data_IF_309518185167
#
_entry.id   IF_309518185167
#
_cell.length_a   1.000
_cell.length_b   1.000
_cell.length_c   1.000
_cell.angle_alpha   90.00
_cell.angle_beta   90.00
_cell.angle_gamma   90.00
#
_symmetry.space_group_name_H-M   'P 1'
#
loop_
_entity.id
_entity.type
_entity.pdbx_description
1 polymer ?
#
# COMPACT_ATOMS: atom_id res chain seq x y z
N UNK A 1 -18.54 -6.50 3.32
CA UNK A 1 -19.50 -6.37 4.31
C UNK A 1 -19.99 -8.22 4.11
N UNK A 2 -20.34 -9.03 5.37
CA UNK A 2 -20.48 -9.94 5.78
C UNK A 2 -21.99 -9.98 5.77
N UNK A 3 -22.89 -10.94 5.15
CA UNK A 3 -24.43 -10.63 5.29
C UNK A 3 -24.54 -11.73 6.36
N UNK A 4 -23.53 -12.67 6.77
CA UNK A 4 -24.69 -13.47 7.40
C UNK A 4 -24.31 -13.49 9.15
N UNK A 5 -24.26 -14.80 9.95
CA UNK A 5 -24.31 -14.52 11.64
C UNK A 5 -23.09 -14.35 11.85
N UNK A 6 -22.85 -13.23 12.41
CA UNK A 6 -21.20 -12.93 13.15
C UNK A 6 -20.74 -14.30 13.89
N UNK A 7 -21.82 -14.90 14.53
CA UNK A 7 -21.99 -16.17 15.88
C UNK A 7 -21.03 -17.33 15.17
N UNK A 8 -21.54 -17.07 13.30
CA UNK A 8 -20.80 -18.42 12.60
C UNK A 8 -19.46 -18.64 12.36
N UNK A 9 -18.43 -17.02 12.93
CA UNK A 9 -17.14 -17.14 13.64
C UNK A 9 -16.41 -17.40 14.62
N UNK A 10 -17.37 -17.71 15.60
CA UNK A 10 -17.09 -18.31 16.86
C UNK A 10 -16.17 -17.64 17.64
N UNK A 11 -16.11 -16.36 16.89
CA UNK A 11 -15.41 -15.13 17.85
C UNK A 11 -16.28 -14.93 19.04
N UNK A 12 -15.34 -14.74 20.18
CA UNK A 12 -15.31 -14.45 21.19
C UNK A 12 -15.23 -13.18 21.71
N UNK A 13 -15.48 -12.36 22.92
CA UNK A 13 -14.56 -11.14 23.79
C UNK A 13 -13.26 -11.24 23.76
N UNK A 14 -12.97 -11.93 23.57
CA UNK A 14 -11.31 -12.07 23.28
C UNK A 14 -10.43 -11.89 22.38
N UNK A 15 -8.93 -11.36 22.69
CA UNK A 15 -7.74 -11.43 21.62
C UNK A 15 -6.62 -12.34 22.15
N UNK A 16 -6.44 -13.21 21.28
CA UNK A 16 -5.11 -14.62 21.39
C UNK A 16 -3.83 -13.17 21.03
N UNK A 17 -2.82 -13.26 21.49
CA UNK A 17 -1.74 -13.14 20.91
C UNK A 17 -0.47 -13.86 21.39
N UNK A 18 0.51 -14.38 20.19
CA UNK A 18 1.58 -15.16 20.54
C UNK A 18 2.63 -14.44 20.68
N UNK A 19 3.33 -14.16 21.71
CA UNK A 19 4.09 -13.93 22.76
C UNK A 19 5.27 -15.00 22.71
N UNK A 20 6.31 -14.63 21.85
CA UNK A 20 7.61 -15.40 21.67
C UNK A 20 6.94 -17.37 21.42
N UNK A 21 6.20 -17.65 20.90
CA UNK A 21 5.91 -19.22 21.08
C UNK A 21 4.69 -19.49 21.98
N UNK A 22 4.34 -18.51 22.94
CA UNK A 22 3.58 -18.98 23.75
C UNK A 22 2.16 -17.76 23.22
N UNK A 23 0.88 -18.71 23.42
CA UNK A 23 -0.38 -18.08 23.23
C UNK A 23 -1.04 -17.62 24.19
N UNK A 24 -1.34 -16.49 24.01
CA UNK A 24 -1.38 -15.26 25.84
C UNK A 24 -2.74 -14.99 25.46
N UNK A 25 -3.90 -15.53 26.09
CA UNK A 25 -5.74 -14.46 25.80
C UNK A 25 -5.95 -13.35 26.99
N UNK A 26 -5.77 -12.78 25.91
CA UNK A 26 -6.40 -11.27 26.57
C UNK A 26 -8.48 -11.66 26.75
N UNK A 27 -8.66 -11.24 27.94
CA UNK A 27 -10.12 -10.88 27.73
C UNK A 27 -10.45 -9.44 27.63
N UNK A 28 -11.04 -8.96 26.37
CA UNK A 28 -11.70 -7.41 25.92
C UNK A 28 -12.43 -7.03 27.23
N UNK A 29 -13.15 -8.10 27.56
CA UNK A 29 -14.31 -7.56 28.72
C UNK A 29 -14.18 -8.86 30.29
N UNK A 30 -14.10 -8.76 30.90
CA UNK A 30 -14.45 -9.61 32.37
C UNK A 30 -15.32 -11.03 31.63
N UNK A 31 -13.94 -12.02 31.64
CA UNK A 31 -14.93 -13.12 30.93
C UNK A 31 -15.04 -13.27 29.70
N UNK A 32 -14.67 -12.27 28.94
CA UNK A 32 -14.68 -12.27 28.00
C UNK A 32 -14.59 -13.33 26.33
N UNK A 33 -13.75 -14.53 26.98
CA UNK A 33 -13.42 -15.73 26.36
C UNK A 33 -14.64 -16.51 26.33
N UNK A 34 -15.62 -16.43 27.03
CA UNK A 34 -16.73 -17.20 27.54
C UNK A 34 -18.10 -16.35 26.24
N UNK A 35 -17.78 -15.59 26.02
CA UNK A 35 -19.13 -14.56 25.22
C UNK A 35 -18.57 -14.35 24.37
N UNK A 36 -19.60 -14.94 23.78
CA UNK A 36 -19.84 -15.44 21.99
C UNK A 36 -20.15 -14.01 21.46
N UNK A 37 -19.79 -13.25 20.23
CA UNK A 37 -19.63 -12.22 19.10
C UNK A 37 -21.12 -13.03 18.57
N UNK A 38 -21.95 -12.00 18.80
CA UNK A 38 -23.40 -11.92 17.84
C UNK A 38 -23.43 -10.72 16.90
N UNK A 39 -24.35 -10.61 15.79
CA UNK A 39 -24.77 -9.52 15.28
C UNK A 39 -25.32 -8.70 15.93
N UNK A 40 -25.87 -8.53 17.06
CA UNK A 40 -26.48 -7.66 18.32
C UNK A 40 -25.02 -6.95 18.79
N UNK A 41 -23.97 -7.75 19.35
CA UNK A 41 -22.85 -7.60 19.90
C UNK A 41 -21.55 -6.80 19.09
N UNK A 42 -21.45 -7.15 17.70
CA UNK A 42 -20.44 -6.97 16.80
C UNK A 42 -19.73 -5.64 17.10
N UNK A 43 -20.57 -4.43 16.76
CA UNK A 43 -19.72 -3.18 16.90
C UNK A 43 -19.41 -2.88 18.47
N UNK A 44 -19.97 -3.73 19.50
CA UNK A 44 -19.30 -3.54 20.92
C UNK A 44 -17.95 -4.26 20.93
N UNK A 45 -17.81 -5.47 20.21
CA UNK A 45 -16.69 -6.13 20.15
C UNK A 45 -15.74 -5.45 19.29
N UNK A 46 -16.12 -4.82 18.08
CA UNK A 46 -14.90 -4.17 17.25
C UNK A 46 -14.42 -2.45 18.04
N UNK A 47 -15.55 -1.71 19.20
CA UNK A 47 -15.11 -0.89 19.84
C UNK A 47 -14.03 -1.13 20.91
N UNK A 48 -14.50 -2.73 21.38
CA UNK A 48 -13.44 -2.94 22.32
C UNK A 48 -12.13 -3.55 22.03
N UNK A 49 -12.24 -4.55 20.73
CA UNK A 49 -10.80 -5.08 20.42
C UNK A 49 -10.09 -3.63 19.63
N UNK A 50 -10.21 -2.34 19.25
CA UNK A 50 -9.75 -1.18 18.70
C UNK A 50 -9.17 -0.52 20.12
N UNK A 51 -9.72 -0.60 20.97
CA UNK A 51 -9.13 0.00 22.62
C UNK A 51 -8.29 -0.69 23.07
N UNK A 52 -8.48 -2.31 22.80
CA UNK A 52 -7.44 -3.18 23.00
C UNK A 52 -6.26 -2.81 22.47
N UNK A 53 -6.42 -2.78 21.30
CA UNK A 53 -5.11 -2.86 20.22
C UNK A 53 -4.24 -1.36 19.93
N UNK A 54 -4.91 -0.24 20.60
CA UNK A 54 -4.47 0.88 20.14
C UNK A 54 -4.24 1.43 21.32
N UNK A 55 -4.68 1.25 22.47
CA UNK A 55 -4.65 2.07 23.64
C UNK A 55 -4.10 0.83 25.04
N UNK A 56 -4.94 -0.30 24.87
CA UNK A 56 -4.53 -0.93 27.00
C UNK A 56 -3.16 -1.86 26.32
N UNK A 57 -3.22 -2.64 25.47
CA UNK A 57 -1.68 -3.00 25.03
C UNK A 57 -0.66 -2.16 24.83
N UNK A 58 -0.55 -1.33 24.34
CA UNK A 58 0.88 -0.05 24.62
C UNK A 58 0.48 0.88 25.80
N UNK A 59 -0.08 0.88 27.08
CA UNK A 59 -0.74 1.84 27.80
C UNK A 59 0.87 1.90 28.82
N UNK A 60 1.31 1.47 28.99
CA UNK A 60 2.42 1.82 29.73
C UNK A 60 3.76 2.18 29.07
N UNK A 61 3.86 1.76 27.58
CA UNK A 61 4.94 2.55 26.98
C UNK A 61 4.37 3.94 26.54
N UNK A 62 3.19 4.10 26.02
CA UNK A 62 2.69 5.66 25.42
C UNK A 62 2.64 6.45 26.57
N UNK A 63 2.28 5.50 28.17
CA UNK A 63 2.14 6.38 29.23
C UNK A 63 3.46 7.18 30.01
N UNK A 64 4.56 6.34 29.73
CA UNK A 64 6.08 6.48 29.95
C UNK A 64 6.44 7.54 28.66
N UNK A 65 5.94 7.63 27.18
CA UNK A 65 6.29 8.36 26.63
C UNK A 65 5.86 9.84 26.47
N UNK A 66 4.42 9.80 26.98
CA UNK A 66 3.68 10.92 27.30
C UNK A 66 4.57 11.88 28.56
N UNK A 67 5.41 10.48 29.54
CA UNK A 67 5.36 11.68 30.90
C UNK A 67 7.15 12.51 30.25
N UNK A 68 7.67 11.87 29.68
CA UNK A 68 8.74 11.87 29.40
C UNK A 68 8.86 13.46 28.15
N UNK A 69 7.92 13.57 27.01
CA UNK A 69 7.68 14.48 26.28
C UNK A 69 6.93 15.80 26.97
N UNK A 70 6.35 15.39 28.02
CA UNK A 70 5.84 16.59 28.35
C UNK A 70 6.37 17.39 29.77
N UNK A 71 7.72 16.70 30.13
CA UNK A 71 9.30 17.26 31.01
C UNK A 71 9.49 18.22 30.36
N UNK A 72 9.47 18.20 28.87
CA UNK A 72 10.22 18.69 28.12
C UNK A 72 9.10 20.13 27.03
N UNK A 73 7.96 19.82 26.83
CA UNK A 73 7.23 20.66 25.90
C UNK A 73 5.70 20.68 27.12
N UNK A 74 5.30 21.76 27.25
CA UNK A 74 3.85 22.21 27.88
C UNK A 74 2.87 21.21 27.49
N UNK A 75 1.86 21.10 28.25
CA UNK A 75 0.94 20.03 27.33
C UNK A 75 -0.18 21.09 26.75
N UNK A 76 -0.41 22.49 27.58
CA UNK A 76 -1.31 22.97 27.11
C UNK A 76 -0.85 24.19 25.31
N UNK A 77 0.51 24.12 25.09
CA UNK A 77 0.87 24.45 24.15
C UNK A 77 0.31 23.59 22.70
N UNK A 78 0.27 22.12 23.10
CA UNK A 78 0.31 20.81 22.42
C UNK A 78 -1.87 20.72 22.02
N UNK A 79 -2.17 20.96 23.10
CA UNK A 79 -3.83 21.41 22.86
C UNK A 79 -4.50 22.30 22.23
N UNK A 80 -3.41 23.13 21.48
CA UNK A 80 -3.79 23.84 20.58
C UNK A 80 -3.86 23.63 19.12
N UNK A 81 -3.25 22.31 18.44
CA UNK A 81 -3.19 21.66 17.31
C UNK A 81 -3.86 20.46 17.23
N UNK A 82 -4.31 20.39 16.35
CA UNK A 82 -4.52 18.93 15.62
C UNK A 82 -3.56 17.64 15.40
N UNK A 83 -4.42 16.78 15.64
CA UNK A 83 -3.49 15.51 15.25
C UNK A 83 -2.28 15.61 14.43
N UNK A 84 -3.04 15.92 12.78
CA UNK A 84 -2.50 16.36 11.89
C UNK A 84 -1.17 17.13 11.94
N UNK A 85 -1.88 18.64 12.57
CA UNK A 85 -0.77 19.56 12.38
C UNK A 85 0.71 19.50 13.75
N UNK A 86 0.25 18.60 15.03
CA UNK A 86 1.29 18.02 15.79
C UNK A 86 2.35 17.15 14.88
N UNK A 87 1.69 16.36 13.98
CA UNK A 87 2.46 15.30 13.40
C UNK A 87 3.33 16.31 12.27
N UNK A 88 2.88 17.48 11.73
CA UNK A 88 4.13 18.45 10.86
C UNK A 88 4.64 19.17 11.68
N UNK A 89 3.82 19.72 13.14
CA UNK A 89 4.91 20.10 13.99
C UNK A 89 6.03 19.03 14.33
N UNK A 90 6.14 18.02 14.74
CA UNK A 90 7.26 17.07 14.51
C UNK A 90 8.14 16.36 14.11
N UNK A 91 7.01 16.24 12.87
CA UNK A 91 7.81 15.48 11.71
C UNK A 91 8.32 16.49 10.81
N UNK A 92 8.61 17.43 10.69
CA UNK A 92 8.34 18.96 9.40
C UNK A 92 6.75 18.45 8.78
N UNK A 93 7.07 19.48 7.88
CA UNK A 93 6.21 19.22 6.23
C UNK A 93 6.46 18.10 6.18
N UNK A 94 5.83 17.34 4.88
CA UNK A 94 6.08 15.93 4.19
C UNK A 94 7.06 16.82 3.02
N UNK A 95 7.98 15.82 3.83
CA UNK A 95 9.50 15.92 2.65
C UNK A 95 9.66 15.69 1.57
N UNK A 96 8.97 16.90 0.44
CA UNK A 96 9.31 16.51 -0.68
C UNK A 96 9.51 15.15 -1.34
N UNK A 97 8.58 14.58 -1.97
CA UNK A 97 9.01 13.23 -2.56
C UNK A 97 9.49 13.87 -3.70
N UNK A 98 11.34 13.15 -3.49
CA UNK A 98 12.03 13.31 -3.87
C UNK A 98 12.08 11.88 -5.15
N UNK A 99 11.78 12.13 -6.55
CA UNK A 99 11.26 11.67 -7.13
C UNK A 99 12.82 10.92 -7.74
N UNK A 100 14.23 11.97 -7.94
CA UNK A 100 15.05 11.69 -8.90
C UNK A 100 15.78 10.53 -7.66
N UNK A 101 15.67 10.53 -6.76
CA UNK A 101 16.27 9.94 -5.36
C UNK A 101 15.14 8.11 -5.85
N UNK A 102 14.09 7.79 -5.53
CA UNK A 102 13.42 6.91 -6.20
C UNK A 102 14.00 6.55 -7.39
N UNK A 103 13.89 7.44 -8.56
CA UNK A 103 14.13 6.80 -9.65
C UNK A 103 15.54 5.85 -9.85
N UNK A 104 16.20 6.64 -8.84
CA UNK A 104 18.04 6.20 -8.73
C UNK A 104 18.04 4.95 -8.20
N UNK A 105 17.39 4.43 -7.38
CA UNK A 105 16.84 3.15 -6.55
C UNK A 105 15.50 2.57 -7.08
N UNK A 106 14.95 2.48 -8.40
CA UNK A 106 14.06 1.64 -8.93
C UNK A 106 14.61 1.01 -9.50
N UNK A 107 14.15 -0.50 -9.43
CA UNK A 107 14.38 -1.88 -10.54
C UNK A 107 13.85 -2.07 -11.30
N UNK A 108 14.38 -2.91 -12.23
CA UNK A 108 13.39 -2.97 -13.18
C UNK A 108 13.55 -4.65 -13.36
N UNK A 109 11.71 -5.20 -13.96
CA UNK A 109 11.89 -6.52 -14.48
C UNK A 109 10.95 -6.62 -15.96
N UNK A 110 10.86 -7.56 -16.07
CA UNK A 110 9.56 -8.15 -17.13
C UNK A 110 9.65 -7.59 -18.79
N UNK A 111 11.32 -7.16 -18.64
CA UNK A 111 11.71 -6.97 -19.97
C UNK A 111 11.40 -5.01 -20.25
N UNK A 112 11.47 -4.48 -18.78
CA UNK A 112 11.59 -3.15 -19.08
C UNK A 112 13.11 -2.74 -18.24
N UNK A 113 13.44 -1.35 -18.69
CA UNK A 113 15.13 -0.87 -18.24
C UNK A 113 14.55 0.53 -17.99
N UNK A 114 16.05 1.33 -17.53
CA UNK A 114 15.99 2.72 -17.22
C UNK A 114 15.75 3.70 -18.97
N UNK A 115 16.13 2.80 -20.06
CA UNK A 115 15.85 3.81 -21.10
C UNK A 115 14.98 3.13 -21.74
N UNK A 116 13.65 2.62 -21.36
CA UNK A 116 12.58 1.95 -22.35
C UNK A 116 11.70 2.98 -22.34
N UNK A 117 10.89 3.22 -23.39
CA UNK A 117 10.67 3.92 -23.40
C UNK A 117 9.24 4.44 -22.77
N UNK A 118 8.52 3.30 -22.49
CA UNK A 118 7.13 3.58 -21.10
C UNK A 118 7.88 4.34 -20.14
N UNK A 119 9.25 3.79 -19.20
CA UNK A 119 9.73 4.15 -18.49
C UNK A 119 10.01 5.55 -18.50
N UNK A 120 10.82 5.67 -19.60
CA UNK A 120 10.79 7.19 -19.92
C UNK A 120 9.98 7.99 -19.77
N UNK A 121 8.55 8.11 -20.35
CA UNK A 121 7.38 8.35 -20.18
C UNK A 121 6.53 8.54 -18.59
N UNK A 122 7.06 7.38 -17.91
CA UNK A 122 6.65 7.67 -16.65
C UNK A 122 7.02 8.30 -15.65
N UNK A 123 8.24 8.73 -15.88
CA UNK A 123 9.75 9.30 -15.72
C UNK A 123 9.04 11.03 -15.60
N UNK A 124 9.02 11.23 -16.69
CA UNK A 124 8.36 12.33 -17.53
C UNK A 124 7.21 13.00 -17.04
N UNK A 125 6.31 11.77 -17.10
CA UNK A 125 4.67 12.49 -16.47
C UNK A 125 4.68 12.73 -14.91
N UNK A 126 5.19 11.89 -14.19
CA UNK A 126 5.22 12.51 -12.85
C UNK A 126 6.27 13.35 -12.22
N UNK A 127 7.42 13.83 -13.20
CA UNK A 127 8.01 15.09 -12.87
C UNK A 127 7.39 15.96 -14.00
N UNK A 128 6.89 15.99 -14.68
CA UNK A 128 6.31 17.36 -15.51
C UNK A 128 4.58 17.53 -15.27
N UNK A 129 3.95 16.33 -15.01
CA UNK A 129 2.07 16.66 -15.38
C UNK A 129 1.95 16.19 -14.09
N UNK A 130 1.97 15.43 -13.23
CA UNK A 130 1.85 15.43 -11.81
C UNK A 130 2.16 16.55 -10.64
N UNK A 131 1.26 16.77 -10.26
CA UNK A 131 1.61 18.13 -8.41
C UNK A 131 2.44 17.28 -7.83
N UNK A 132 2.69 17.31 -7.02
CA UNK A 132 3.29 16.76 -5.33
C UNK A 132 2.33 16.12 -4.95
N UNK A 133 1.15 16.82 -4.57
CA UNK A 133 0.01 15.59 -4.13
C UNK A 133 -0.12 14.19 -4.88
N UNK A 134 -0.28 14.68 -6.26
CA UNK A 134 -0.25 13.20 -7.23
C UNK A 134 0.66 12.31 -7.28
N UNK A 135 2.18 12.95 -6.27
CA UNK A 135 3.12 12.59 -6.67
C UNK A 135 3.36 11.50 -5.40
N UNK A 136 2.97 12.00 -4.26
CA UNK A 136 2.29 11.96 -2.58
C UNK A 136 1.44 9.97 -2.89
N UNK A 137 0.01 11.04 -3.92
CA UNK A 137 -0.55 9.69 -4.03
C UNK A 137 -0.11 8.51 -5.26
N UNK A 138 0.90 8.50 -6.02
CA UNK A 138 1.65 7.98 -6.44
C UNK A 138 2.68 6.99 -5.43
N UNK A 139 3.54 7.90 -4.87
CA UNK A 139 4.17 6.81 -3.61
C UNK A 139 3.48 5.86 -2.52
N UNK A 140 2.16 6.72 -2.28
CA UNK A 140 1.01 5.72 -1.67
C UNK A 140 0.82 4.69 -2.39
N UNK A 141 0.44 4.30 -3.67
CA UNK A 141 -0.07 3.27 -4.56
C UNK A 141 0.89 2.27 -4.28
N UNK A 142 2.16 3.04 -4.81
CA UNK A 142 3.09 1.55 -5.24
C UNK A 142 3.88 0.81 -3.61
N UNK A 143 4.15 2.05 -2.40
CA UNK A 143 4.12 1.59 -1.24
C UNK A 143 3.48 1.51 -0.30
N UNK A 144 1.88 1.34 -0.27
CA UNK A 144 1.27 1.88 1.15
C UNK A 144 1.40 3.10 1.89
N UNK A 145 2.85 3.60 2.17
CA UNK A 145 3.19 4.34 2.73
C UNK A 145 3.15 6.02 1.92
N UNK A 146 2.40 7.28 2.49
CA UNK A 146 2.21 8.03 2.30
C UNK A 146 3.87 9.23 2.31
N UNK A 147 4.80 8.51 3.07
CA UNK A 147 5.99 9.27 3.29
C UNK A 147 7.12 8.67 2.47
N UNK A 148 7.89 9.50 1.97
CA UNK A 148 9.48 8.48 2.00
C UNK A 148 10.17 7.96 3.16
N UNK A 149 10.94 7.08 2.53
CA UNK A 149 11.80 6.51 3.95
C UNK A 149 12.50 8.00 4.40
N UNK A 150 13.32 7.55 5.86
CA UNK A 150 13.62 8.91 6.66
C UNK A 150 15.01 8.40 5.42
N UNK A 151 15.56 7.68 5.01
CA UNK A 151 17.29 8.05 4.94
C UNK A 151 17.55 7.89 3.38
N UNK A 152 16.16 8.13 2.30
CA UNK A 152 15.90 7.98 1.22
C UNK A 152 15.62 6.54 0.87
N UNK A 153 15.54 6.51 -1.09
CA UNK A 153 14.78 5.04 -0.93
C UNK A 153 16.04 4.08 -1.63
N UNK A 154 17.10 4.32 -1.15
CA UNK A 154 18.10 3.18 -1.16
C UNK A 154 17.92 1.92 -0.02
N UNK A 155 17.07 2.43 0.95
CA UNK A 155 16.84 1.58 1.83
C UNK A 155 15.24 1.58 1.92
N UNK A 156 14.48 1.35 1.13
CA UNK A 156 13.50 0.90 0.87
C UNK A 156 13.67 -0.71 0.71
N UNK A 157 13.01 -1.49 1.79
CA UNK A 157 12.78 -3.11 1.79
C UNK A 157 11.50 -3.42 1.49
N UNK A 158 11.19 -4.19 0.86
CA UNK A 158 11.84 -4.87 -0.50
C UNK A 158 12.15 -3.54 -1.28
N UNK A 159 13.65 -3.49 -1.92
CA UNK A 159 13.57 -2.42 -2.95
C UNK A 159 12.82 -2.03 -4.37
N UNK A 160 11.97 -0.84 -4.10
CA UNK A 160 10.95 -0.27 -5.69
C UNK A 160 11.45 -1.28 -6.51
N UNK A 161 10.40 -2.01 -7.54
CA UNK A 161 10.94 -2.56 -8.72
C UNK A 161 9.33 -2.10 -9.92
N UNK A 162 10.01 -1.74 -11.02
CA UNK A 162 8.44 -1.93 -12.12
C UNK A 162 9.09 -3.08 -13.06
N UNK A 163 7.76 -3.53 -13.23
CA UNK A 163 7.83 -4.93 -13.62
C UNK A 163 6.76 -4.21 -15.12
N UNK A 164 7.52 -5.14 -15.83
CA UNK A 164 6.50 -5.16 -17.20
C UNK A 164 5.36 -5.91 -16.86
N UNK A 165 4.06 -6.18 -17.57
CA UNK A 165 3.23 -7.32 -17.66
C UNK A 165 3.04 -7.24 -18.95
N UNK A 166 3.16 -8.50 -19.58
CA UNK A 166 3.09 -9.26 -20.79
C UNK A 166 2.23 -10.47 -20.30
N UNK A 167 0.87 -9.95 -20.84
CA UNK A 167 -0.09 -11.10 -20.53
C UNK A 167 -0.22 -12.04 -22.05
N UNK A 168 0.40 -12.97 -21.68
CA UNK A 168 -0.03 -13.81 -22.45
C UNK A 168 -1.24 -14.49 -22.16
N UNK A 169 -2.20 -14.79 -23.45
CA UNK A 169 -3.47 -15.26 -22.57
C UNK A 169 -3.17 -16.86 -22.42
N UNK A 170 -3.53 -16.98 -21.18
CA UNK A 170 -3.55 -18.39 -20.59
C UNK A 170 -4.85 -19.42 -20.98
N UNK A 171 -5.69 -19.03 -22.13
CA UNK A 171 -6.62 -19.67 -22.68
C UNK A 171 -6.51 -20.74 -24.11
N UNK A 172 -4.97 -20.82 -23.77
CA UNK A 172 -4.64 -22.07 -24.72
C UNK A 172 -3.32 -22.31 -24.43
N UNK A 173 -3.05 -23.33 -23.86
CA UNK A 173 -2.12 -24.14 -23.58
C UNK A 173 -2.23 -25.24 -22.95
N UNK A 174 -2.99 -26.21 -23.96
CA UNK A 174 -3.23 -27.65 -23.86
C UNK A 174 -1.76 -28.46 -24.90
N UNK A 175 -0.52 -28.28 -24.81
CA UNK A 175 0.18 -29.11 -25.40
C UNK A 175 1.33 -28.40 -25.28
N UNK A 176 2.34 -29.42 -24.88
CA UNK A 176 3.91 -29.16 -24.94
C UNK A 176 4.47 -29.27 -26.59
N UNK A 177 4.96 -28.30 -27.14
CA UNK A 177 5.82 -28.66 -28.19
C UNK A 177 7.13 -27.37 -27.61
N UNK A 178 8.12 -27.60 -27.97
CA UNK A 178 9.28 -26.89 -29.00
C UNK A 178 8.78 -25.36 -29.42
N UNK A 179 7.76 -24.96 -30.35
CA UNK A 179 7.41 -23.85 -30.98
C UNK A 179 7.69 -22.77 -30.05
N UNK A 180 7.28 -23.01 -28.45
CA UNK A 180 6.90 -21.64 -27.75
C UNK A 180 8.34 -20.90 -27.67
N UNK A 181 9.35 -21.33 -28.31
CA UNK A 181 11.00 -20.51 -27.91
C UNK A 181 11.30 -19.65 -29.75
N UNK A 182 10.54 -20.65 -30.70
CA UNK A 182 10.49 -19.88 -32.26
C UNK A 182 9.72 -18.96 -32.25
N UNK A 183 8.73 -18.88 -31.67
CA UNK A 183 7.83 -17.43 -31.49
C UNK A 183 8.26 -16.10 -31.03
N UNK A 184 9.38 -15.85 -29.85
CA UNK A 184 9.96 -15.31 -29.40
C UNK A 184 10.71 -14.06 -30.28
N UNK A 185 11.39 -15.03 -31.36
CA UNK A 185 11.99 -14.21 -32.21
C UNK A 185 12.12 -14.26 -33.62
N UNK A 186 10.52 -14.46 -34.05
CA UNK A 186 10.23 -13.85 -35.54
C UNK A 186 9.13 -13.74 -35.46
N UNK A 187 8.22 -12.61 -35.68
CA UNK A 187 6.66 -12.79 -35.14
C UNK A 187 6.22 -11.37 -35.43
N UNK A 188 6.11 -10.72 -36.53
CA UNK A 188 5.54 -9.45 -36.94
C UNK A 188 4.16 -9.79 -37.40
N UNK A 189 2.80 -9.65 -36.62
CA UNK A 189 1.31 -9.85 -36.42
C UNK A 189 0.84 -8.66 -36.22
N UNK A 190 0.44 -7.60 -36.35
CA UNK A 190 -0.43 -6.31 -35.79
C UNK A 190 -2.09 -6.89 -35.78
N UNK A 191 -2.32 -7.33 -34.65
CA UNK A 191 -3.94 -7.44 -34.44
C UNK A 191 -4.52 -7.68 -32.99
N UNK A 192 -3.35 -7.42 -32.30
CA UNK A 192 -3.61 -7.82 -30.54
C UNK A 192 -3.50 -7.13 -29.45
N UNK A 193 -3.19 -5.70 -30.10
CA UNK A 193 -2.92 -4.62 -29.19
C UNK A 193 -3.34 -3.76 -28.29
N UNK A 194 -5.15 -3.70 -28.54
CA UNK A 194 -6.12 -2.69 -28.36
C UNK A 194 -6.78 -3.37 -26.66
N UNK A 195 -6.85 -4.82 -26.22
CA UNK A 195 -7.09 -5.34 -24.55
C UNK A 195 -5.83 -5.15 -23.62
N UNK A 196 -4.90 -5.03 -24.31
CA UNK A 196 -3.35 -4.70 -23.19
C UNK A 196 -3.04 -3.62 -22.97
N UNK A 197 -3.85 -2.25 -23.89
CA UNK A 197 -4.11 -1.10 -23.35
C UNK A 197 -5.25 -0.50 -23.23
N UNK A 198 -6.05 -1.61 -22.56
CA UNK A 198 -7.31 -1.18 -21.85
C UNK A 198 -6.77 -1.63 -20.00
N UNK A 199 -6.01 -2.20 -19.91
CA UNK A 199 -5.53 -2.70 -18.55
C UNK A 199 -5.11 -1.29 -17.71
N UNK A 200 -5.24 -1.20 -16.13
CA UNK A 200 -4.71 -0.16 -15.36
C UNK A 200 -3.56 -0.85 -14.87
N UNK A 201 -2.52 0.26 -14.41
CA UNK A 201 -1.32 0.07 -14.03
C UNK A 201 -1.68 -0.12 -12.46
N UNK A 202 -1.05 -1.64 -12.07
CA UNK A 202 -1.65 -2.23 -10.30
C UNK A 202 -0.32 -2.54 -9.37
N UNK A 203 -0.32 -2.07 -8.60
CA UNK A 203 0.80 -2.54 -7.25
C UNK A 203 0.45 -3.27 -6.44
N UNK A 204 2.00 -3.73 -5.91
CA UNK A 204 1.76 -4.90 -5.20
C UNK A 204 2.83 -4.41 -3.99
N UNK A 205 1.89 -3.67 -2.98
CA UNK A 205 2.53 -2.50 -1.71
C UNK A 205 3.49 -3.32 -1.03
N UNK A 206 3.34 -4.89 -0.44
CA UNK A 206 3.60 -5.71 0.42
C UNK A 206 5.49 -5.81 -0.36
N UNK A 207 5.43 -5.80 -1.76
CA UNK A 207 6.58 -5.47 -2.42
C UNK A 207 7.35 -4.47 -3.01
N UNK A 208 6.69 -3.57 -2.72
CA UNK A 208 7.09 -2.39 -3.25
C UNK A 208 6.83 -2.58 -5.34
N UNK A 209 6.33 -3.01 -5.49
CA UNK A 209 6.14 -3.37 -7.07
C UNK A 209 4.80 -2.95 -7.89
N UNK A 210 5.50 -1.61 -8.86
CA UNK A 210 4.52 -0.90 -9.76
C UNK A 210 4.59 -2.53 -11.34
N UNK A 211 2.98 -2.71 -11.37
CA UNK A 211 2.78 -3.54 -12.47
C UNK A 211 2.29 -2.56 -13.69
N UNK A 212 3.43 -2.42 -14.54
CA UNK A 212 3.16 -1.35 -15.69
C UNK A 212 2.78 -2.17 -17.05
N UNK A 213 1.91 -1.90 -17.54
CA UNK A 213 1.75 -2.23 -18.56
C UNK A 213 2.13 -1.49 -20.22
N UNK A 214 3.41 -1.94 -20.54
CA UNK A 214 3.44 -1.58 -22.39
C UNK A 214 2.98 -0.66 -23.03
N UNK A 215 2.65 0.65 -22.67
CA UNK A 215 1.35 1.37 -23.40
C UNK A 215 1.85 1.80 -24.61
N UNK A 216 0.77 2.37 -25.24
CA UNK A 216 1.47 2.84 -26.98
C UNK A 216 1.57 4.14 -26.52
N UNK A 217 1.80 4.95 -25.76
CA UNK A 217 1.38 6.62 -25.55
C UNK A 217 1.48 6.76 -24.41
N UNK A 218 2.58 8.14 -24.57
CA UNK A 218 2.14 8.41 -23.21
C UNK A 218 0.81 9.10 -22.44
N UNK A 219 -0.08 9.50 -23.34
CA UNK A 219 -1.31 10.32 -22.73
C UNK A 219 -2.02 8.95 -21.78
N UNK A 220 -2.00 7.74 -22.44
CA UNK A 220 -2.76 6.86 -22.54
C UNK A 220 -2.06 6.29 -21.25
N UNK A 221 -0.44 5.94 -20.65
CA UNK A 221 0.16 5.69 -19.23
C UNK A 221 -0.49 6.93 -18.30
N UNK A 222 -0.01 8.55 -18.90
CA UNK A 222 -1.12 9.83 -18.25
C UNK A 222 -1.76 9.45 -17.86
N UNK A 223 -3.18 9.30 -18.72
CA UNK A 223 -4.30 9.23 -18.10
C UNK A 223 -4.91 8.15 -17.22
N UNK A 224 -3.95 6.73 -17.53
CA UNK A 224 -4.54 5.78 -17.09
C UNK A 224 -3.81 5.32 -14.72
N UNK A 225 -2.42 6.25 -15.26
CA UNK A 225 -1.73 6.27 -14.30
C UNK A 225 -2.25 6.99 -12.93
N UNK A 226 -2.59 8.37 -13.54
CA UNK A 226 -3.72 9.43 -12.73
C UNK A 226 -4.68 8.95 -12.30
N UNK A 227 -5.75 7.75 -13.19
CA UNK A 227 -6.99 7.17 -12.83
C UNK A 227 -6.80 6.45 -11.57
N UNK A 228 -5.61 5.52 -11.72
CA UNK A 228 -5.41 4.64 -10.60
C UNK A 228 -4.65 5.39 -9.51
N UNK A 229 -4.13 5.96 -9.23
CA UNK A 229 -3.42 6.74 -8.09
C UNK A 229 -4.43 7.81 -7.68
N UNK A 230 -5.85 8.16 -7.87
CA UNK A 230 -7.31 8.65 -7.70
C UNK A 230 -7.81 7.39 -7.10
N UNK A 231 -8.20 6.32 -7.63
CA UNK A 231 -9.40 5.38 -7.53
C UNK A 231 -8.48 4.42 -6.43
N UNK A 232 -7.27 4.76 -6.45
CA UNK A 232 -7.20 3.54 -4.93
C UNK A 232 -6.15 4.39 -3.98
N UNK A 233 -6.40 5.49 -3.51
CA UNK A 233 -6.64 6.66 -2.71
C UNK A 233 -7.35 6.22 -1.17
N UNK A 234 -7.08 4.73 -0.39
CA UNK A 234 -7.53 4.30 0.23
C UNK A 234 -8.32 4.41 1.52
N UNK A 235 -9.48 3.89 1.55
CA UNK A 235 -10.22 4.35 2.99
C UNK A 235 -10.83 5.48 3.45
N UNK A 236 -11.96 6.34 2.27
CA UNK A 236 -12.96 7.23 2.36
C UNK A 236 -13.61 7.41 1.23
N UNK A 237 -14.39 6.50 1.29
CA UNK A 237 -15.73 6.91 0.21
C UNK A 237 -17.32 5.90 0.91
N UNK A 238 -17.69 6.78 1.84
CA UNK A 238 -18.78 6.21 2.81
C UNK A 238 -20.28 5.93 1.86
#
# INVERSE_FOLDING_TARGET
HYDGDVSELELTFSYDEDCLGQLVVHDLVPGGRYITVTNDLKISYVHRMAMFRMYKQIRAQTASFIRGFYSIINPDWLAMFSPTELQQLISGESVNFDLEDLKQHTKYSGGFYSNHRVITWLWDILKRDFSDEERGLFLKFVTSCSKPPLLGFAFLEPPFCIRCVQYVNEDQDMGDTLGSVMKGFFGFGSRRGNEEQARLPSASTCFNLLKLPNYASRSILRDKLRYAIHCNAGFELS
#
